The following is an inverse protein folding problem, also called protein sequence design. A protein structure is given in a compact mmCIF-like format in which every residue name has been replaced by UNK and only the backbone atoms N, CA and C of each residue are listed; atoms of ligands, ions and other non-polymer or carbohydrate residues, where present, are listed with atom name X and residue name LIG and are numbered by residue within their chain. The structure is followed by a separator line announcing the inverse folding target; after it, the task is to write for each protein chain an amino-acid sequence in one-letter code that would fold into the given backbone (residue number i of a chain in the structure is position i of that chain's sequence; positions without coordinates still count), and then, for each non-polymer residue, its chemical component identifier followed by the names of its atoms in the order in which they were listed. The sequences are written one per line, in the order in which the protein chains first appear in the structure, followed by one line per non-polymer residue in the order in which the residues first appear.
data_IF_354685221884
#
_entry.id   IF_354685221884
#
_cell.length_a   1.000
_cell.length_b   1.000
_cell.length_c   1.000
_cell.angle_alpha   90.00
_cell.angle_beta   90.00
_cell.angle_gamma   90.00
#
_symmetry.space_group_name_H-M   'P 1'
#
loop_
_entity.id
_entity.type
_entity.pdbx_description
1 polymer ?
#
# COMPACT_ATOMS: atom_id res chain seq x y z
N UNK A 1 12.36 4.49 2.36
CA UNK A 1 11.96 5.46 2.93
C UNK A 1 10.92 6.71 1.34
N UNK A 2 9.88 6.62 1.51
CA UNK A 2 8.49 7.48 0.17
C UNK A 2 7.73 8.45 0.50
N UNK A 3 7.70 9.55 -0.01
CA UNK A 3 6.73 10.50 0.44
C UNK A 3 5.91 11.05 -0.40
N UNK A 4 4.46 10.98 0.15
CA UNK A 4 3.41 10.99 -0.83
C UNK A 4 3.17 12.54 -0.24
N UNK A 5 2.16 13.43 -1.31
CA UNK A 5 1.84 14.60 -1.06
C UNK A 5 -0.15 14.08 -1.19
N UNK A 6 -0.89 14.15 -0.03
CA UNK A 6 -2.17 13.97 -0.09
C UNK A 6 -2.72 15.21 -0.53
N UNK A 7 -4.20 15.50 -1.48
CA UNK A 7 -4.86 16.63 -1.69
C UNK A 7 -5.99 16.35 -1.34
N UNK A 8 -6.88 17.41 -0.33
CA UNK A 8 -8.21 17.01 -0.63
C UNK A 8 -8.81 16.49 -2.13
N UNK A 9 -9.88 15.97 -1.87
CA UNK A 9 -10.56 14.69 -3.60
C UNK A 9 -11.91 15.79 -3.85
N UNK A 10 -12.33 16.68 -2.92
CA UNK A 10 -13.57 17.35 -2.80
C UNK A 10 -13.57 18.20 -1.36
N UNK A 11 -13.96 19.06 -1.67
CA UNK A 11 -14.68 20.22 -0.24
C UNK A 11 -16.26 20.91 0.07
N UNK A 12 -16.51 21.62 1.02
CA UNK A 12 -18.45 21.67 0.86
C UNK A 12 -18.04 22.63 2.11
N UNK A 13 -18.57 23.68 2.00
CA UNK A 13 -18.61 25.16 2.86
C UNK A 13 -20.16 26.54 2.67
N UNK A 14 -20.24 26.50 3.90
CA UNK A 14 -21.13 27.29 3.80
C UNK A 14 -20.47 28.70 3.64
N UNK A 15 -21.18 29.78 2.50
CA UNK A 15 -20.56 30.67 2.23
C UNK A 15 -19.11 31.24 1.66
N UNK A 16 -18.34 29.88 1.37
CA UNK A 16 -17.13 29.87 0.87
C UNK A 16 -17.37 29.93 -0.78
N UNK A 17 -16.05 30.68 -1.84
CA UNK A 17 -16.65 30.88 -3.08
C UNK A 17 -14.97 30.21 -3.25
N UNK A 18 -14.84 29.65 -4.62
CA UNK A 18 -14.48 28.98 -5.33
C UNK A 18 -13.57 27.68 -4.42
N UNK A 19 -14.09 26.71 -3.69
CA UNK A 19 -13.79 25.50 -2.83
C UNK A 19 -12.41 24.88 -3.85
N UNK A 20 -12.95 24.37 -4.97
CA UNK A 20 -11.88 24.03 -5.77
C UNK A 20 -10.05 25.13 -5.93
N UNK A 21 -10.50 25.69 -5.69
CA UNK A 21 -8.70 25.98 -6.25
C UNK A 21 -8.48 25.95 -4.68
N UNK A 22 -8.74 25.01 -4.03
CA UNK A 22 -8.08 25.33 -2.43
C UNK A 22 -7.39 23.51 -2.72
N UNK A 23 -7.83 22.78 -3.56
CA UNK A 23 -7.06 21.63 -3.95
C UNK A 23 -6.50 20.82 -5.20
N UNK A 24 -6.37 22.16 -6.68
CA UNK A 24 -6.18 22.71 -7.32
C UNK A 24 -4.55 22.15 -7.71
N UNK A 25 -4.13 22.40 -6.95
CA UNK A 25 -2.39 22.24 -6.71
C UNK A 25 -1.91 23.53 -6.83
N UNK A 26 -2.57 25.01 -7.35
CA UNK A 26 -1.88 26.12 -7.74
C UNK A 26 -2.35 27.06 -6.67
N UNK A 27 -0.62 27.17 -6.15
CA UNK A 27 -0.83 28.04 -4.57
C UNK A 27 -0.95 29.68 -4.99
N UNK A 28 -1.84 29.83 -6.48
CA UNK A 28 -1.46 31.24 -6.47
C UNK A 28 -3.38 31.41 -6.89
N UNK A 29 -3.93 30.49 -6.75
CA UNK A 29 -5.39 30.65 -6.69
C UNK A 29 -5.84 30.29 -5.10
N UNK A 30 -7.15 30.84 -4.66
CA UNK A 30 -7.89 30.52 -3.38
C UNK A 30 -9.32 30.31 -3.33
N UNK A 31 -9.71 30.07 -2.52
CA UNK A 31 -11.26 29.47 -2.31
C UNK A 31 -11.13 30.77 -1.26
N UNK A 32 -12.30 31.51 -1.07
CA UNK A 32 -12.30 32.71 0.20
C UNK A 32 -13.74 32.85 0.26
N UNK A 33 -13.73 33.14 2.07
CA UNK A 33 -14.72 33.56 2.59
C UNK A 33 -15.02 35.32 3.71
N UNK A 34 -15.84 35.43 3.49
CA UNK A 34 -15.98 36.81 3.79
C UNK A 34 -16.28 36.71 5.45
N UNK A 35 -15.50 36.95 6.54
CA UNK A 35 -15.79 37.06 8.08
C UNK A 35 -16.35 37.91 9.32
N UNK A 36 -16.90 37.85 9.83
CA UNK A 36 -17.52 39.00 10.34
C UNK A 36 -17.91 37.96 12.22
N UNK A 37 -17.93 39.05 12.92
CA UNK A 37 -18.09 38.06 14.84
C UNK A 37 -19.22 37.49 14.57
N UNK A 38 -20.47 37.75 13.99
CA UNK A 38 -21.44 37.78 14.08
C UNK A 38 -22.11 35.99 12.90
N UNK A 39 -21.12 35.99 12.27
CA UNK A 39 -21.32 34.61 11.41
C UNK A 39 -20.31 33.19 11.51
N UNK A 40 -20.29 32.99 12.64
CA UNK A 40 -18.88 31.96 12.90
C UNK A 40 -19.34 30.69 12.63
N UNK A 41 -20.56 30.52 12.74
CA UNK A 41 -20.85 28.79 12.40
C UNK A 41 -21.46 29.30 11.03
N UNK A 42 -21.30 29.84 9.72
CA UNK A 42 -20.99 29.54 8.28
C UNK A 42 -20.26 29.99 7.71
N UNK A 43 -18.84 29.85 8.71
CA UNK A 43 -17.44 29.60 7.54
C UNK A 43 -16.91 28.57 8.09
N UNK A 44 -17.86 27.71 8.02
CA UNK A 44 -16.53 26.63 8.18
C UNK A 44 -16.43 25.81 6.19
N UNK A 45 -15.48 24.92 6.35
CA UNK A 45 -15.19 24.58 5.55
C UNK A 45 -14.52 23.09 5.55
N UNK A 46 -15.21 21.89 5.11
CA UNK A 46 -14.42 20.52 5.04
C UNK A 46 -14.06 19.95 4.05
N UNK A 47 -13.26 19.19 3.76
CA UNK A 47 -12.15 18.96 2.86
C UNK A 47 -12.02 17.49 2.97
N UNK A 48 -12.38 16.75 1.87
CA UNK A 48 -12.41 14.88 2.04
C UNK A 48 -11.02 14.38 1.71
N UNK A 49 -10.44 13.39 2.05
CA UNK A 49 -9.41 13.03 1.94
C UNK A 49 -9.36 11.95 1.22
N UNK A 50 -8.70 10.88 0.58
CA UNK A 50 -8.81 9.85 0.21
C UNK A 50 -7.17 9.25 0.59
N UNK A 51 -7.39 8.81 1.55
CA UNK A 51 -5.66 7.88 2.40
C UNK A 51 -5.56 6.52 1.60
N UNK A 52 -6.01 5.74 0.92
CA UNK A 52 -6.40 4.80 0.07
C UNK A 52 -5.05 4.62 -0.99
N UNK A 53 -4.83 5.80 -1.07
CA UNK A 53 -3.22 5.73 -1.71
C UNK A 53 -2.23 5.68 -0.98
N UNK A 54 -2.09 5.53 -0.08
CA UNK A 54 -1.19 5.15 0.60
C UNK A 54 -0.85 3.50 0.98
N UNK A 55 0.15 2.91 0.91
CA UNK A 55 0.11 1.29 0.89
C UNK A 55 -0.17 0.65 1.36
N UNK A 56 -1.45 -0.03 1.68
CA UNK A 56 -1.52 -0.98 2.57
C UNK A 56 -0.25 -1.51 3.33
N UNK A 57 -0.66 -1.57 4.74
CA UNK A 57 0.68 -1.99 5.26
C UNK A 57 2.12 -0.81 5.63
N UNK A 58 1.76 0.06 4.84
CA UNK A 58 3.00 0.63 4.98
C UNK A 58 3.21 1.85 6.49
N UNK A 59 4.40 1.38 6.77
CA UNK A 59 4.93 2.12 8.18
C UNK A 59 4.81 4.28 8.37
N UNK A 60 4.08 4.72 8.55
CA UNK A 60 3.79 6.20 8.87
C UNK A 60 5.03 7.06 9.38
N UNK A 61 5.75 7.35 9.08
CA UNK A 61 6.82 7.84 9.81
C UNK A 61 6.56 9.09 9.98
N UNK A 62 6.12 10.59 9.53
CA UNK A 62 5.62 11.00 9.65
C UNK A 62 4.74 11.56 8.79
N UNK A 63 3.36 12.46 9.20
CA UNK A 63 2.63 13.61 8.58
C UNK A 63 2.41 14.73 8.60
N UNK A 64 2.71 16.08 8.19
CA UNK A 64 2.96 17.67 8.14
C UNK A 64 1.46 17.42 7.07
N UNK A 65 0.59 18.36 8.04
CA UNK A 65 -0.24 18.73 7.04
C UNK A 65 -0.33 20.56 7.01
N UNK A 66 -0.35 20.59 5.94
CA UNK A 66 -0.10 22.73 5.60
C UNK A 66 -1.66 22.91 5.05
N UNK A 67 -1.73 24.28 5.64
CA UNK A 67 -2.56 25.47 4.79
C UNK A 67 -1.84 26.71 4.43
N UNK A 68 -1.82 26.80 3.26
CA UNK A 68 -1.32 28.55 2.61
C UNK A 68 -2.40 29.33 2.60
N UNK A 69 -2.86 30.26 3.85
CA UNK A 69 -3.65 30.95 3.62
C UNK A 69 -3.25 32.39 4.25
N UNK A 70 -4.25 33.27 3.72
CA UNK A 70 -3.59 35.13 4.05
C UNK A 70 -5.27 35.62 4.35
N UNK A 71 -5.29 37.02 4.68
CA UNK A 71 -6.00 37.50 5.15
C UNK A 71 -6.37 39.27 5.11
N UNK A 72 -7.56 39.84 5.00
CA UNK A 72 -6.99 41.47 4.26
C UNK A 72 -6.89 41.95 6.22
N UNK A 73 -6.94 41.57 7.29
CA UNK A 73 -6.57 42.23 8.39
C UNK A 73 -6.20 40.95 9.73
N UNK A 74 -5.36 41.38 10.33
CA UNK A 74 -4.55 40.27 11.23
C UNK A 74 -5.76 40.00 12.38
N UNK A 75 -7.18 39.93 11.99
CA UNK A 75 -8.47 39.86 13.35
C UNK A 75 -8.77 38.20 12.97
N UNK A 76 -8.24 37.60 11.88
CA UNK A 76 -8.74 36.58 11.77
C UNK A 76 -7.79 35.36 12.42
N UNK A 77 -8.80 34.52 12.89
CA UNK A 77 -7.78 33.11 13.51
C UNK A 77 -8.50 32.16 12.20
N UNK A 78 -7.86 31.35 12.13
CA UNK A 78 -7.93 29.64 11.63
C UNK A 78 -7.93 29.09 12.50
N UNK A 79 -8.71 27.81 12.42
CA UNK A 79 -8.90 26.65 13.17
C UNK A 79 -8.91 25.37 12.32
N UNK A 80 -7.84 24.08 12.55
CA UNK A 80 -8.08 23.62 11.65
C UNK A 80 -8.30 21.98 12.63
N UNK A 81 -9.40 21.56 12.51
CA UNK A 81 -10.00 19.83 13.28
C UNK A 81 -9.86 18.61 12.37
N UNK A 82 -9.30 17.84 12.91
CA UNK A 82 -9.37 16.38 11.96
C UNK A 82 -10.59 15.57 12.17
N UNK A 83 -11.30 15.39 11.43
CA UNK A 83 -12.25 14.54 11.43
C UNK A 83 -13.40 15.66 11.66
N UNK A 84 -13.29 16.29 11.53
CA UNK A 84 -14.59 17.48 12.35
C UNK A 84 -15.03 17.49 13.83
N UNK A 85 -13.65 16.65 14.66
CA UNK A 85 -13.98 16.66 15.78
C UNK A 85 -12.41 18.16 16.60
N UNK A 86 -13.57 18.74 17.45
CA UNK A 86 -12.94 19.90 18.02
C UNK A 86 -12.06 19.61 19.05
N UNK A 87 -11.60 18.52 19.30
CA UNK A 87 -10.54 17.82 20.22
C UNK A 87 -9.19 17.21 19.36
N UNK A 88 -9.68 17.19 18.36
CA UNK A 88 -8.27 17.08 17.39
C UNK A 88 -8.28 18.26 16.30
N UNK A 89 -7.88 19.63 17.40
CA UNK A 89 -7.73 20.50 16.86
C UNK A 89 -6.04 20.60 16.36
N UNK A 90 -5.76 20.62 15.34
CA UNK A 90 -4.21 20.95 15.02
C UNK A 90 -3.69 21.98 14.67
N UNK A 91 -4.68 23.12 14.26
CA UNK A 91 -4.24 24.57 13.74
C UNK A 91 -5.17 25.68 14.64
N UNK A 92 -4.06 26.22 15.37
CA UNK A 92 -5.49 27.41 16.33
C UNK A 92 -3.79 28.40 15.92
N UNK A 93 -4.22 29.36 15.03
CA UNK A 93 -3.65 30.58 14.11
C UNK A 93 -4.25 31.35 14.10
N UNK A 94 -3.45 32.96 14.22
CA UNK A 94 -3.77 34.24 13.78
C UNK A 94 -3.37 34.76 12.71
N UNK A 95 -4.28 35.09 11.56
CA UNK A 95 -3.71 34.80 10.51
C UNK A 95 -2.91 35.90 9.65
N UNK A 96 -1.80 36.02 8.48
CA UNK A 96 -0.98 37.11 8.50
C UNK A 96 -1.95 37.78 7.48
N UNK A 97 -1.58 38.98 7.20
CA UNK A 97 -2.19 39.67 6.18
C UNK A 97 -1.28 39.35 4.59
N UNK A 98 0.07 38.75 4.70
CA UNK A 98 0.21 37.77 3.73
C UNK A 98 0.34 36.89 3.25
N UNK A 99 -0.29 36.17 2.25
CA UNK A 99 0.13 34.47 2.06
C UNK A 99 1.10 33.73 3.02
N UNK A 100 1.12 33.11 4.01
CA UNK A 100 1.71 32.40 4.66
C UNK A 100 1.08 30.45 4.76
N UNK A 101 2.31 30.09 5.14
CA UNK A 101 1.81 28.45 5.31
C UNK A 101 2.14 27.96 6.83
N UNK A 102 1.15 27.59 7.35
CA UNK A 102 0.91 26.76 8.86
C UNK A 102 0.96 25.90 8.48
N UNK A 103 1.83 25.22 9.53
CA UNK A 103 1.97 23.99 9.91
C UNK A 103 1.85 23.04 11.00
N UNK A 104 0.99 21.44 11.05
CA UNK A 104 0.96 21.08 11.91
C UNK A 104 1.33 19.48 12.06
N UNK A 105 1.94 18.57 12.93
CA UNK A 105 2.04 16.99 13.23
C UNK A 105 0.64 16.63 12.86
N UNK A 106 -0.19 15.61 11.77
CA UNK A 106 -1.10 14.72 11.90
C UNK A 106 -1.04 13.16 11.45
N UNK A 107 0.99 13.11 12.25
CA UNK A 107 1.20 11.62 11.68
C UNK A 107 0.19 10.87 12.60
N UNK A 108 -0.04 11.39 14.14
CA UNK A 108 -1.11 10.23 14.25
C UNK A 108 -2.79 9.87 13.92
N UNK A 109 -3.12 10.67 13.37
CA UNK A 109 -4.53 10.75 12.42
C UNK A 109 -4.53 10.39 11.37
N UNK A 110 -3.49 9.84 10.82
CA UNK A 110 -3.75 9.35 9.03
C UNK A 110 -4.03 8.64 9.10
N UNK A 111 -4.38 7.25 9.56
CA UNK A 111 -4.96 6.02 9.72
C UNK A 111 -6.35 6.01 9.58
N UNK A 112 -6.95 7.30 10.09
CA UNK A 112 -8.34 7.60 10.61
C UNK A 112 -8.95 8.65 9.56
N UNK A 113 -7.97 9.58 8.99
CA UNK A 113 -8.04 10.65 8.33
C UNK A 113 -9.13 10.43 7.27
N UNK A 114 -10.24 11.22 7.54
CA UNK A 114 -11.92 10.74 6.63
C UNK A 114 -11.75 12.62 5.82
N UNK A 115 -11.59 13.85 7.09
CA UNK A 115 -11.67 14.99 6.15
C UNK A 115 -10.99 15.96 7.40
N UNK A 116 -10.73 16.94 6.95
CA UNK A 116 -10.13 18.06 7.61
C UNK A 116 -10.93 19.38 7.38
N UNK A 117 -11.23 19.75 8.92
CA UNK A 117 -12.29 21.19 8.73
C UNK A 117 -11.35 22.40 9.03
N UNK A 118 -11.75 23.13 8.31
CA UNK A 118 -11.38 24.85 8.95
C UNK A 118 -12.19 25.74 8.70
N UNK A 119 -12.00 26.28 10.37
CA UNK A 119 -13.71 27.29 10.30
C UNK A 119 -12.28 29.14 10.36
N UNK A 120 -12.49 29.68 9.90
CA UNK A 120 -12.24 31.27 9.80
C UNK A 120 -13.33 31.94 10.97
N UNK A 121 -12.15 32.41 12.13
CA UNK A 121 -13.46 33.24 12.67
C UNK A 121 -12.26 34.44 12.85
N UNK A 122 -13.56 35.78 13.17
CA UNK A 122 -13.33 36.94 13.58
C UNK A 122 -13.35 37.65 14.41
N UNK A 123 -12.47 38.20 15.23
CA UNK A 123 -13.08 38.75 16.30
C UNK A 123 -13.49 40.26 16.57
N UNK A 124 -13.21 40.73 15.42
CA UNK A 124 -13.96 42.40 15.06
C UNK A 124 -15.29 42.09 14.32
N UNK A 125 -16.26 43.06 14.36
CA UNK A 125 -17.43 43.54 14.39
C UNK A 125 -17.49 43.94 12.46
N UNK A 126 -16.40 44.36 12.16
CA UNK A 126 -16.13 44.59 10.50
C UNK A 126 -15.94 43.07 9.70
N UNK A 127 -16.51 43.42 8.97
CA UNK A 127 -16.25 41.89 8.25
C UNK A 127 -14.99 42.02 7.22
N UNK A 128 -13.88 40.82 7.02
CA UNK A 128 -13.32 41.09 6.50
C UNK A 128 -13.05 39.21 5.49
N UNK A 129 -12.01 39.55 4.99
CA UNK A 129 -12.02 38.10 3.87
C UNK A 129 -10.91 37.02 4.24
N UNK A 130 -11.13 36.08 4.33
CA UNK A 130 -10.18 35.02 4.75
C UNK A 130 -10.02 33.94 3.62
N UNK A 131 -8.59 33.65 2.81
CA UNK A 131 -8.29 33.52 1.71
C UNK A 131 -7.43 32.04 2.05
N UNK A 132 -7.87 31.01 1.68
CA UNK A 132 -6.96 30.06 1.98
C UNK A 132 -7.09 29.25 0.60
N UNK A 133 -5.52 29.71 0.01
CA UNK A 133 -5.07 29.04 -1.57
C UNK A 133 -4.83 27.92 -1.46
N UNK A 134 -3.85 26.94 -0.84
CA UNK A 134 -4.21 25.19 -0.73
C UNK A 134 -4.05 25.06 0.58
N UNK A 135 -4.27 23.44 0.86
CA UNK A 135 -3.86 23.01 1.92
C UNK A 135 -3.75 21.18 1.28
N UNK A 136 -2.53 20.49 2.13
CA UNK A 136 -1.98 19.65 1.70
C UNK A 136 -1.92 18.99 2.82
N UNK A 137 -1.36 17.87 2.84
CA UNK A 137 -0.30 17.12 3.97
C UNK A 137 0.45 16.09 3.25
N UNK A 138 2.20 16.20 3.44
CA UNK A 138 3.14 15.19 3.51
C UNK A 138 3.02 14.51 4.16
N UNK A 139 3.25 13.58 3.43
CA UNK A 139 3.06 11.96 4.61
C UNK A 139 4.69 11.34 3.89
N UNK A 140 5.12 11.29 4.81
CA UNK A 140 6.64 10.14 4.76
C UNK A 140 6.66 9.24 5.32
N UNK A 141 6.65 7.95 4.62
CA UNK A 141 6.29 6.28 5.01
C UNK A 141 7.69 5.46 4.53
N UNK A 142 7.20 4.06 5.17
CA UNK A 142 7.91 3.07 4.72
C UNK A 142 7.21 2.08 4.30
N UNK A 143 7.74 1.33 3.18
CA UNK A 143 6.73 0.56 2.90
C UNK A 143 6.76 -0.54 3.28
N UNK A 144 5.65 -1.50 3.51
CA UNK A 144 6.33 -2.31 4.10
C UNK A 144 6.46 -3.43 3.39
N UNK A 145 7.91 -4.12 3.89
CA UNK A 145 8.53 -5.49 2.52
C UNK A 145 7.04 -6.26 2.90
N UNK A 146 5.99 -6.83 2.43
CA UNK A 146 5.59 -8.25 2.52
C UNK A 146 6.48 -9.17 1.86
N UNK A 147 7.23 -9.99 2.36
CA UNK A 147 8.50 -10.60 2.33
C UNK A 147 6.99 -11.94 1.81
N UNK A 148 6.32 -12.28 0.83
CA UNK A 148 5.11 -13.49 0.85
C UNK A 148 5.98 -14.89 1.38
N UNK A 149 4.93 -15.22 1.96
CA UNK A 149 5.74 -16.61 2.46
C UNK A 149 5.80 -17.61 1.44
N UNK A 150 7.08 -18.29 1.66
CA UNK A 150 6.99 -19.39 0.75
C UNK A 150 5.90 -20.64 -0.11
N UNK A 151 5.77 -21.08 -0.98
CA UNK A 151 4.78 -21.57 -1.07
C UNK A 151 5.52 -23.33 -0.03
N UNK A 152 4.11 -24.08 -0.13
CA UNK A 152 4.68 -25.45 1.13
C UNK A 152 4.22 -26.47 -0.38
N UNK A 153 5.36 -27.32 -0.89
CA UNK A 153 5.09 -28.20 -1.48
C UNK A 153 4.89 -29.39 -0.84
N UNK A 154 3.72 -30.37 -1.14
CA UNK A 154 3.34 -31.87 -0.20
C UNK A 154 3.54 -32.81 -1.38
N UNK A 155 4.22 -33.45 -0.90
CA UNK A 155 4.26 -34.97 -1.36
C UNK A 155 3.15 -36.10 -1.45
N UNK A 156 2.28 -36.25 -2.22
CA UNK A 156 0.86 -36.51 -1.93
C UNK A 156 1.11 -38.52 -2.24
N UNK A 157 1.50 -38.46 -3.66
CA UNK A 157 2.06 -40.03 -3.75
C UNK A 157 3.50 -40.23 -4.72
N UNK A 158 4.04 -41.98 -4.57
CA UNK A 158 4.64 -41.85 -5.37
C UNK A 158 4.05 -43.30 -5.72
N UNK A 159 4.35 -43.57 -6.81
CA UNK A 159 3.72 -45.20 -7.58
C UNK A 159 5.16 -46.03 -7.43
N UNK A 160 5.90 -45.77 -7.24
CA UNK A 160 7.16 -47.07 -7.56
C UNK A 160 8.22 -46.48 -6.74
N UNK A 161 9.22 -47.25 -6.24
CA UNK A 161 10.24 -46.75 -5.86
C UNK A 161 11.83 -47.22 -6.45
N UNK A 162 11.28 -47.99 -7.52
CA UNK A 162 12.10 -48.36 -8.40
C UNK A 162 12.07 -48.30 -9.97
N UNK A 163 12.75 -47.86 -10.82
CA UNK A 163 12.64 -47.46 -12.27
C UNK A 163 13.35 -48.50 -12.60
N UNK A 164 12.89 -49.38 -13.75
CA UNK A 164 13.72 -50.35 -14.47
C UNK A 164 13.70 -50.27 -15.76
N UNK A 165 14.41 -50.77 -16.60
CA UNK A 165 14.00 -50.68 -18.41
C UNK A 165 12.60 -52.24 -18.48
N UNK A 166 11.99 -52.64 -17.50
CA UNK A 166 11.06 -53.47 -17.47
C UNK A 166 9.50 -52.66 -17.90
N UNK A 167 8.58 -53.10 -18.69
CA UNK A 167 7.59 -52.71 -19.30
C UNK A 167 6.38 -52.64 -18.02
N UNK A 168 6.00 -51.14 -17.61
CA UNK A 168 5.13 -51.03 -16.09
C UNK A 168 5.87 -50.90 -15.05
N UNK A 169 7.48 -50.38 -15.34
CA UNK A 169 8.52 -50.24 -14.37
C UNK A 169 9.60 -49.21 -14.63
N UNK A 170 9.02 -48.90 -15.60
CA UNK A 170 9.91 -48.35 -16.67
C UNK A 170 9.50 -46.42 -16.41
N UNK A 171 9.08 -46.26 -15.66
CA UNK A 171 8.00 -44.99 -15.21
C UNK A 171 8.12 -45.05 -13.55
N UNK A 172 8.07 -44.05 -12.85
CA UNK A 172 7.64 -43.52 -11.56
C UNK A 172 6.82 -42.28 -11.61
N UNK A 173 5.85 -42.49 -10.89
CA UNK A 173 5.01 -40.85 -11.41
C UNK A 173 5.15 -40.60 -9.58
N UNK A 174 4.99 -38.99 -9.10
CA UNK A 174 5.23 -38.30 -8.10
C UNK A 174 3.84 -37.48 -8.34
N UNK A 175 3.03 -37.17 -7.19
CA UNK A 175 2.24 -36.33 -7.31
C UNK A 175 2.25 -35.65 -5.82
N UNK A 176 2.01 -34.68 -6.52
CA UNK A 176 2.05 -33.48 -5.45
C UNK A 176 1.18 -32.19 -5.45
N UNK A 177 1.01 -31.44 -4.34
CA UNK A 177 0.18 -29.79 -4.22
C UNK A 177 0.81 -28.78 -3.45
N UNK A 178 0.46 -27.87 -3.69
CA UNK A 178 0.65 -27.08 -3.11
C UNK A 178 -0.37 -25.88 -2.40
N UNK A 179 -0.23 -25.01 -1.26
CA UNK A 179 -1.21 -23.95 -0.58
C UNK A 179 -1.04 -23.31 -1.49
N UNK A 180 -0.21 -22.81 -2.23
CA UNK A 180 -0.47 -21.16 -3.18
C UNK A 180 -0.35 -21.98 -4.73
N UNK A 181 -0.88 -20.78 -5.48
CA UNK A 181 -0.54 -20.96 -6.76
C UNK A 181 1.19 -21.03 -7.24
N UNK A 182 1.11 -22.14 -8.02
CA UNK A 182 2.79 -22.17 -8.84
C UNK A 182 2.89 -21.43 -10.13
N UNK A 183 3.65 -19.89 -9.66
CA UNK A 183 3.84 -19.46 -11.72
C UNK A 183 4.65 -20.40 -11.85
N UNK A 184 5.71 -20.82 -11.57
CA UNK A 184 6.72 -21.87 -11.61
C UNK A 184 7.18 -23.03 -11.00
N UNK A 185 7.10 -24.51 -11.43
CA UNK A 185 7.94 -25.25 -10.34
C UNK A 185 8.49 -26.49 -11.48
N UNK A 186 9.39 -26.97 -11.05
CA UNK A 186 10.66 -27.95 -11.19
C UNK A 186 10.64 -28.94 -10.09
N UNK A 187 10.83 -30.19 -11.26
CA UNK A 187 11.49 -31.41 -10.65
C UNK A 187 12.40 -31.61 -10.93
N UNK A 188 13.34 -31.88 -9.89
CA UNK A 188 14.85 -32.39 -9.86
C UNK A 188 15.25 -33.59 -9.40
N UNK A 189 16.19 -34.28 -10.57
CA UNK A 189 16.32 -35.54 -9.99
C UNK A 189 18.11 -35.26 -9.33
N UNK A 190 18.33 -35.67 -8.50
CA UNK A 190 19.72 -35.44 -7.58
C UNK A 190 20.23 -36.95 -7.22
N UNK A 191 21.67 -37.34 -7.24
CA UNK A 191 22.45 -38.14 -6.49
C UNK A 191 22.98 -37.45 -5.37
N UNK A 192 23.17 -35.92 -5.22
CA UNK A 192 23.63 -35.61 -3.95
C UNK A 192 22.86 -34.87 -3.12
N UNK A 193 23.39 -34.67 -1.72
CA UNK A 193 22.84 -34.30 -0.63
C UNK A 193 22.47 -32.59 -0.05
N UNK A 194 22.90 -32.14 -1.57
CA UNK A 194 22.33 -30.82 -1.49
C UNK A 194 21.54 -30.54 -1.74
N UNK A 195 20.15 -30.20 -1.83
CA UNK A 195 19.45 -29.93 -2.96
C UNK A 195 19.23 -28.67 -2.85
N UNK A 196 18.71 -28.08 -4.02
CA UNK A 196 18.22 -26.38 -4.28
C UNK A 196 17.42 -26.53 -5.43
N UNK A 197 16.43 -25.62 -5.99
CA UNK A 197 16.13 -25.04 -6.81
C UNK A 197 17.49 -25.03 -8.41
N UNK A 198 17.15 -25.19 -9.23
CA UNK A 198 18.26 -25.33 -10.53
C UNK A 198 19.41 -26.35 -10.06
N UNK A 199 19.45 -26.95 -9.04
CA UNK A 199 20.51 -28.03 -8.97
C UNK A 199 19.85 -29.52 -9.16
N UNK A 200 21.20 -30.33 -10.23
CA UNK A 200 20.62 -31.78 -10.93
C UNK A 200 19.97 -31.72 -12.18
N UNK A 201 19.24 -32.94 -12.43
CA UNK A 201 18.71 -33.11 -13.79
C UNK A 201 17.60 -32.13 -13.91
N UNK A 202 16.79 -31.42 -14.70
CA UNK A 202 15.14 -31.09 -14.55
C UNK A 202 14.48 -32.12 -15.39
N UNK A 203 14.24 -32.46 -14.42
CA UNK A 203 12.82 -33.86 -15.02
C UNK A 203 12.08 -33.25 -15.43
N UNK A 204 11.28 -32.48 -15.20
CA UNK A 204 9.99 -31.81 -15.47
C UNK A 204 9.43 -30.21 -14.65
N UNK A 205 8.89 -29.80 -15.83
CA UNK A 205 8.40 -28.27 -14.87
C UNK A 205 7.34 -27.32 -15.71
N UNK A 206 6.45 -26.59 -14.77
CA UNK A 206 5.37 -26.25 -15.29
C UNK A 206 4.84 -25.09 -14.52
N UNK A 207 3.05 -24.71 -14.78
CA UNK A 207 2.71 -24.59 -13.81
C UNK A 207 1.43 -24.84 -13.07
N UNK A 208 1.27 -24.76 -11.59
CA UNK A 208 -0.03 -25.27 -10.80
C UNK A 208 -0.93 -23.80 -10.34
N UNK A 209 -2.31 -24.55 -10.07
CA UNK A 209 -2.96 -23.47 -10.08
C UNK A 209 -3.49 -24.36 -7.83
N UNK A 210 -3.63 -23.10 -7.56
CA UNK A 210 -3.51 -23.41 -5.94
C UNK A 210 -4.72 -24.66 -5.42
N UNK A 211 -4.21 -25.35 -4.76
CA UNK A 211 -4.82 -26.77 -4.60
C UNK A 211 -5.18 -27.75 -5.59
N UNK A 212 -4.34 -28.00 -6.68
CA UNK A 212 -4.26 -28.61 -7.48
C UNK A 212 -3.56 -29.79 -7.88
N UNK A 213 -3.58 -30.57 -7.88
CA UNK A 213 -2.32 -32.18 -7.93
C UNK A 213 -1.84 -31.88 -9.53
N UNK A 214 -0.37 -31.68 -8.91
CA UNK A 214 0.63 -31.71 -9.75
C UNK A 214 1.11 -33.15 -9.91
N UNK A 215 1.87 -33.26 -11.53
CA UNK A 215 2.25 -34.92 -11.69
C UNK A 215 3.89 -34.45 -12.29
N UNK A 216 4.55 -35.83 -11.91
CA UNK A 216 6.14 -35.70 -12.36
C UNK A 216 5.83 -37.34 -12.24
N UNK A 217 6.44 -37.34 -13.53
CA UNK A 217 7.03 -38.36 -14.57
C UNK A 217 8.98 -38.68 -14.77
N UNK A 218 8.77 -39.43 -13.96
CA UNK A 218 10.36 -39.81 -14.21
C UNK A 218 10.92 -41.04 -14.76
N UNK A 219 10.81 -40.90 -15.98
CA UNK A 219 11.55 -42.00 -17.24
C UNK A 219 12.82 -42.78 -16.98
N UNK A 220 12.91 -43.92 -17.48
CA UNK A 220 14.29 -44.80 -16.88
C UNK A 220 15.58 -44.16 -17.88
N UNK A 221 14.89 -43.59 -19.16
CA UNK A 221 15.80 -42.91 -20.24
C UNK A 221 16.95 -41.59 -19.42
N UNK A 222 15.95 -40.90 -18.84
CA UNK A 222 16.33 -39.62 -18.64
C UNK A 222 17.47 -39.78 -17.14
N UNK A 223 17.16 -40.64 -16.42
CA UNK A 223 18.05 -40.90 -15.42
C UNK A 223 18.91 -42.14 -15.92
N UNK A 224 20.37 -41.72 -16.66
CA UNK A 224 21.14 -42.24 -17.06
C UNK A 224 22.15 -43.37 -16.44
N UNK A 225 21.71 -43.77 -15.33
CA UNK A 225 22.70 -44.70 -14.60
C UNK A 225 21.87 -45.41 -13.77
N UNK A 226 21.82 -47.02 -13.88
CA UNK A 226 20.26 -47.83 -13.89
C UNK A 226 21.08 -48.33 -12.30
N UNK A 227 22.30 -48.20 -11.58
CA UNK A 227 22.57 -48.30 -10.36
C UNK A 227 22.72 -47.15 -9.03
N UNK A 228 22.62 -46.28 -9.37
CA UNK A 228 22.20 -45.09 -8.62
C UNK A 228 20.94 -45.04 -7.79
N UNK A 229 21.28 -44.56 -7.19
CA UNK A 229 19.52 -43.69 -6.00
C UNK A 229 19.49 -42.60 -6.00
N UNK A 230 18.28 -41.82 -6.81
CA UNK A 230 18.41 -40.24 -7.23
C UNK A 230 16.89 -40.05 -6.05
N UNK A 231 17.33 -38.99 -5.69
CA UNK A 231 16.84 -38.11 -5.23
C UNK A 231 15.47 -37.50 -6.21
N UNK A 232 14.48 -37.72 -6.12
CA UNK A 232 13.54 -36.06 -6.65
C UNK A 232 12.91 -35.07 -5.78
N UNK A 233 13.35 -33.82 -5.79
CA UNK A 233 13.15 -32.71 -5.27
C UNK A 233 11.91 -31.84 -6.23
N UNK A 234 10.96 -31.36 -5.65
CA UNK A 234 10.29 -30.50 -6.32
C UNK A 234 10.31 -29.14 -5.69
N UNK A 235 10.37 -27.89 -6.66
CA UNK A 235 10.26 -26.84 -6.18
C UNK A 235 9.44 -25.95 -6.80
N UNK A 236 9.00 -24.81 -6.15
CA UNK A 236 7.84 -24.19 -6.41
C UNK A 236 8.28 -22.90 -6.37
N UNK A 237 7.59 -21.79 -7.24
CA UNK A 237 7.80 -20.36 -6.97
C UNK A 237 6.06 -19.76 -7.50
N UNK A 238 6.17 -19.10 -6.58
CA UNK A 238 4.40 -17.90 -6.37
C UNK A 238 4.35 -17.35 -6.96
N UNK A 239 3.56 -16.13 -7.15
CA UNK A 239 3.59 -14.72 -8.10
C UNK A 239 4.58 -13.96 -7.60
N UNK A 240 5.02 -14.16 -6.46
CA UNK A 240 5.97 -12.42 -6.11
C UNK A 240 7.40 -13.47 -6.09
N UNK A 241 7.77 -14.68 -6.86
CA UNK A 241 9.13 -14.85 -7.38
C UNK A 241 10.11 -15.42 -5.91
N UNK A 242 8.88 -15.81 -5.27
CA UNK A 242 9.82 -16.01 -3.89
C UNK A 242 9.57 -18.14 -4.29
N UNK A 243 10.64 -18.91 -3.90
CA UNK A 243 10.82 -20.58 -4.27
C UNK A 243 10.59 -20.95 -2.45
N UNK A 244 9.81 -21.77 -2.94
CA UNK A 244 9.55 -23.00 -2.08
C UNK A 244 10.59 -23.56 -1.09
N UNK A 245 10.74 -24.00 0.67
CA UNK A 245 11.87 -24.38 0.59
C UNK A 245 11.98 -25.75 0.41
N UNK A 246 12.59 -26.87 0.85
CA UNK A 246 12.94 -28.13 0.26
C UNK A 246 11.82 -29.35 0.63
#
# INVERSE_FOLDING_TARGET
MATLTLRPTSGTGNSWSNVANIYDGNQSTSGSVSVSRFNYSSRTLVLNFDTSVIPSGATINSATLTIRSQTGKTTITAYVDINQNLANRVINKKQSTKATNYTADVTSYISDLTSVEVTAYNTNWSGNTFLLYELWIDVDYTESVIIADPPIITIQSQDVTKISSVTGYDRCTVTFTSDQALTYWEARATTTQTPGHGVGLLVESGTLAEGATGYVYVDNEELTNGDLNYRIDIYGQNSDGVWSDE
#
